data_IF_638481764524
#
_entry.id   IF_638481764524
#
_cell.length_a   1.000
_cell.length_b   1.000
_cell.length_c   1.000
_cell.angle_alpha   90.00
_cell.angle_beta   90.00
_cell.angle_gamma   90.00
#
_symmetry.space_group_name_H-M   'P 1'
#
loop_
_entity.id
_entity.type
_entity.pdbx_description
1 polymer ?
#
# COMPACT_ATOMS: atom_id res chain seq x y z
N UNK A 1 -0.27 -23.21 2.16
CA UNK A 1 1.37 -23.60 2.98
C UNK A 1 1.87 -24.44 3.87
N UNK A 2 2.48 -25.18 3.83
CA UNK A 2 2.81 -26.34 4.39
C UNK A 2 3.77 -25.67 5.86
N UNK A 3 4.78 -24.52 5.36
CA UNK A 3 6.00 -23.89 6.17
C UNK A 3 5.25 -23.03 6.81
N UNK A 4 4.88 -23.40 8.50
CA UNK A 4 4.59 -22.29 9.72
C UNK A 4 5.32 -21.12 9.29
N UNK A 5 6.16 -21.14 9.10
CA UNK A 5 7.00 -19.84 9.31
C UNK A 5 7.15 -18.60 7.87
N UNK A 6 6.73 -19.47 7.12
CA UNK A 6 5.65 -18.95 5.30
C UNK A 6 4.26 -18.64 5.06
N UNK A 7 3.48 -19.29 6.26
CA UNK A 7 2.27 -18.77 6.55
C UNK A 7 1.64 -17.67 7.47
N UNK A 8 2.82 -17.69 8.68
CA UNK A 8 3.08 -16.50 9.26
C UNK A 8 3.38 -15.26 8.53
N UNK A 9 4.67 -15.07 7.92
CA UNK A 9 5.00 -13.79 6.73
C UNK A 9 3.67 -13.44 6.01
N UNK A 10 3.16 -14.63 5.61
CA UNK A 10 1.65 -14.13 4.82
C UNK A 10 0.88 -13.87 5.47
N UNK A 11 0.56 -14.16 6.95
CA UNK A 11 -0.62 -13.53 7.32
C UNK A 11 -0.38 -12.33 7.61
N UNK A 12 1.19 -11.70 8.25
CA UNK A 12 1.24 -10.78 8.26
C UNK A 12 1.23 -9.60 7.19
N UNK A 13 1.46 -10.08 6.08
CA UNK A 13 1.55 -9.34 4.79
C UNK A 13 -0.16 -8.64 4.44
N UNK A 14 -0.85 -9.29 4.95
CA UNK A 14 -2.39 -9.90 4.91
C UNK A 14 -3.22 -8.42 5.69
N UNK A 15 -2.43 -8.51 7.16
CA UNK A 15 -2.90 -7.59 7.88
C UNK A 15 -2.57 -6.15 7.78
N UNK A 16 -1.39 -5.68 7.07
CA UNK A 16 -0.69 -4.54 6.67
C UNK A 16 -1.71 -4.10 5.18
N UNK A 17 -1.92 -5.10 4.26
CA UNK A 17 -3.00 -5.05 3.00
C UNK A 17 -4.40 -4.37 3.74
N UNK A 18 -4.68 -4.91 4.58
CA UNK A 18 -5.76 -5.24 5.57
C UNK A 18 -6.31 -3.83 5.84
N UNK A 19 -4.89 -3.46 6.58
CA UNK A 19 -4.60 -1.86 6.84
C UNK A 19 -4.95 -0.63 5.82
N UNK A 20 -4.10 -1.19 5.17
CA UNK A 20 -4.25 -0.28 3.58
C UNK A 20 -6.02 0.15 3.67
N UNK A 21 -6.22 -1.04 3.57
CA UNK A 21 -7.56 -1.03 2.99
C UNK A 21 -8.77 -0.36 3.68
N UNK A 22 -8.37 -0.19 5.00
CA UNK A 22 -9.09 0.37 5.76
C UNK A 22 -9.01 1.84 6.15
N UNK A 23 -7.89 2.30 5.41
CA UNK A 23 -7.63 3.43 5.64
C UNK A 23 -7.85 3.86 4.36
N UNK A 24 -7.95 3.83 3.37
CA UNK A 24 -8.95 3.68 2.05
C UNK A 24 -10.44 4.46 2.25
N UNK A 25 -10.88 2.86 2.75
CA UNK A 25 -12.41 3.36 3.41
C UNK A 25 -12.28 4.31 4.15
N UNK A 26 -11.68 4.85 4.97
CA UNK A 26 -11.92 5.77 6.19
C UNK A 26 -11.88 7.27 5.49
N UNK A 27 -11.16 7.17 4.43
CA UNK A 27 -10.75 8.45 3.78
C UNK A 27 -12.37 8.71 2.93
N UNK A 28 -12.81 7.44 2.18
CA UNK A 28 -13.70 7.36 1.39
C UNK A 28 -15.51 8.43 2.51
N UNK A 29 -14.91 7.95 3.52
CA UNK A 29 -16.49 8.43 4.16
C UNK A 29 -15.86 10.14 4.96
N UNK A 30 -14.85 10.30 5.28
CA UNK A 30 -14.63 11.71 5.37
C UNK A 30 -14.33 12.77 3.87
N UNK A 31 -14.16 11.76 2.73
CA UNK A 31 -13.90 12.72 1.62
C UNK A 31 -12.75 13.13 1.11
N UNK A 32 -11.44 12.60 2.21
CA UNK A 32 -10.45 12.28 1.42
C UNK A 32 -9.82 11.52 0.20
N UNK A 33 -10.66 10.84 -0.30
CA UNK A 33 -10.46 10.17 -1.50
C UNK A 33 -12.17 10.20 -2.15
N UNK A 34 -12.71 10.18 -3.13
CA UNK A 34 -13.85 10.40 -3.53
C UNK A 34 -13.86 9.45 -4.88
N UNK A 35 -15.51 8.98 -5.31
CA UNK A 35 -15.27 8.67 -6.86
C UNK A 35 -14.98 9.52 -7.62
N UNK A 36 -14.91 9.30 -9.11
CA UNK A 36 -14.27 9.83 -10.20
C UNK A 36 -15.79 10.81 -10.57
N UNK A 37 -16.28 12.36 -10.52
CA UNK A 37 -17.24 13.13 -10.79
C UNK A 37 -17.83 12.61 -12.28
N UNK A 38 -16.89 11.52 -12.87
CA UNK A 38 -17.59 11.84 -14.40
C UNK A 38 -18.54 11.21 -15.26
N UNK A 39 -19.82 10.73 -14.03
CA UNK A 39 -20.88 10.01 -13.95
C UNK A 39 -21.32 8.48 -14.30
N UNK A 40 -19.80 8.46 -14.23
CA UNK A 40 -20.08 6.33 -15.03
C UNK A 40 -20.48 5.99 -13.43
N UNK A 41 -21.01 5.08 -13.44
CA UNK A 41 -21.22 3.99 -12.56
C UNK A 41 -20.20 3.14 -12.36
N UNK A 42 -19.73 2.62 -13.11
CA UNK A 42 -18.58 1.56 -13.66
C UNK A 42 -17.08 2.61 -13.31
N UNK A 43 -17.05 3.88 -12.96
CA UNK A 43 -15.63 4.58 -13.02
C UNK A 43 -15.02 3.85 -11.94
N UNK A 44 -13.35 3.27 -12.17
CA UNK A 44 -13.13 2.50 -11.27
C UNK A 44 -12.16 3.96 -10.43
N UNK A 45 -11.88 5.43 -11.22
CA UNK A 45 -11.14 6.34 -10.89
C UNK A 45 -11.73 6.86 -9.96
N UNK A 46 -10.56 7.10 -8.85
CA UNK A 46 -10.71 8.13 -7.45
C UNK A 46 -10.04 9.25 -7.26
N UNK A 47 -11.02 9.81 -6.80
CA UNK A 47 -10.00 11.65 -6.89
C UNK A 47 -9.22 11.81 -5.23
N UNK A 48 -7.97 11.97 -4.84
CA UNK A 48 -7.50 11.55 -3.80
C UNK A 48 -6.64 12.94 -3.75
N UNK A 49 -7.07 13.88 -1.96
CA UNK A 49 -6.54 15.25 -1.77
C UNK A 49 -4.91 14.40 -1.74
N UNK A 50 -3.93 15.59 -2.13
CA UNK A 50 -2.56 15.22 -2.11
C UNK A 50 -2.16 14.91 -0.99
N UNK A 51 -2.68 15.14 0.45
CA UNK A 51 -2.34 14.84 1.57
C UNK A 51 -2.56 13.56 1.83
N UNK A 52 -3.91 13.21 1.63
CA UNK A 52 -4.32 11.77 1.92
C UNK A 52 -3.80 10.78 0.75
N UNK A 53 -3.41 11.27 -0.38
CA UNK A 53 -2.25 10.17 -1.27
C UNK A 53 -0.76 10.33 -0.75
N UNK A 54 -0.07 10.75 -0.24
CA UNK A 54 0.78 10.82 0.43
C UNK A 54 0.77 9.69 2.09
N UNK A 55 -0.47 10.08 2.49
CA UNK A 55 -0.73 9.13 3.50
C UNK A 55 -0.89 7.58 3.63
N UNK A 56 -1.73 7.06 1.89
CA UNK A 56 -1.88 5.77 1.49
C UNK A 56 -0.46 5.27 1.16
N UNK A 57 0.20 6.05 0.36
CA UNK A 57 1.19 5.61 -0.32
C UNK A 57 2.48 5.39 0.82
N UNK A 58 2.32 5.99 2.03
CA UNK A 58 3.05 5.85 2.86
C UNK A 58 3.10 4.21 3.24
N UNK A 59 1.73 4.08 3.72
CA UNK A 59 1.13 2.89 4.02
C UNK A 59 1.81 1.88 3.09
N UNK A 60 1.34 2.00 1.36
CA UNK A 60 1.43 0.75 0.32
C UNK A 60 3.05 0.69 0.96
N UNK A 61 3.96 1.67 1.15
CA UNK A 61 5.45 1.24 0.71
C UNK A 61 5.71 0.37 2.33
N UNK A 62 5.02 0.15 3.16
CA UNK A 62 5.29 -0.63 4.24
C UNK A 62 4.48 -1.96 4.21
N UNK A 63 3.63 -1.79 3.64
CA UNK A 63 3.08 -3.19 2.75
C UNK A 63 4.08 -3.78 1.86
N UNK A 64 4.48 -3.12 0.86
CA UNK A 64 5.81 -3.73 -0.08
C UNK A 64 6.90 -3.97 0.55
N UNK A 65 7.49 -3.05 1.58
CA UNK A 65 7.98 -3.65 1.85
C UNK A 65 8.13 -4.96 3.12
N UNK A 66 7.03 -5.14 3.67
CA UNK A 66 6.72 -6.56 4.06
C UNK A 66 6.53 -7.57 3.84
N UNK A 67 6.00 -7.21 2.64
CA UNK A 67 5.77 -8.59 1.35
C UNK A 67 7.24 -8.96 0.55
N UNK A 68 8.17 -7.50 0.69
CA UNK A 68 9.73 -7.98 -0.25
C UNK A 68 10.38 -8.67 1.59
N UNK A 69 10.45 -8.56 2.12
CA UNK A 69 10.85 -8.94 3.43
C UNK A 69 10.81 -10.83 3.66
N UNK A 70 8.64 -10.88 3.36
CA UNK A 70 8.77 -12.18 3.49
C UNK A 70 8.87 -13.32 2.10
N UNK A 71 9.13 -12.74 0.94
CA UNK A 71 9.05 -13.06 -0.44
C UNK A 71 10.53 -13.61 -0.57
N UNK A 72 11.81 -13.11 0.71
CA UNK A 72 13.10 -13.30 0.32
C UNK A 72 14.09 -12.48 -0.72
N UNK A 73 13.11 -11.37 -0.88
CA UNK A 73 13.60 -10.06 -1.82
C UNK A 73 13.94 -9.06 -0.85
N UNK A 74 15.65 -9.20 -0.49
CA UNK A 74 16.45 -8.47 0.14
C UNK A 74 16.85 -7.08 -0.97
N UNK A 75 15.94 -5.83 -0.89
CA UNK A 75 15.69 -4.93 -1.95
C UNK A 75 17.32 -4.22 -0.71
N UNK A 76 18.07 -4.35 -0.59
CA UNK A 76 19.81 -3.40 -0.42
C UNK A 76 19.56 -2.18 -1.38
N UNK A 77 19.10 -1.08 -1.06
CA UNK A 77 19.61 0.00 -2.65
C UNK A 77 20.73 0.31 -2.51
N UNK A 78 21.53 0.30 -2.98
CA UNK A 78 22.63 1.09 -3.14
C UNK A 78 22.44 2.67 -3.16
N UNK A 79 22.95 2.96 -2.03
CA UNK A 79 23.04 4.59 -1.92
C UNK A 79 23.88 4.66 -2.25
N UNK A 80 24.49 5.68 -3.13
CA UNK A 80 25.75 6.54 -3.43
C UNK A 80 26.79 6.07 -4.35
N UNK A 81 27.34 6.37 -5.51
CA UNK A 81 28.26 6.76 -6.54
C UNK A 81 27.98 8.29 -7.00
N UNK A 82 28.67 9.07 -6.44
CA UNK A 82 29.27 10.71 -6.75
C UNK A 82 30.41 10.36 -7.18
N UNK A 83 31.09 11.14 -8.47
CA UNK A 83 31.98 11.01 -9.03
C UNK A 83 31.79 11.39 -10.32
N UNK A 84 31.93 12.53 -11.00
CA UNK A 84 32.73 13.60 -11.14
C UNK A 84 32.37 14.84 -11.67
#
# INVERSE_FOLDING_TARGET
LRDPRARARVAEVVRHVDGLRRAFVARLRDGGVRPCGCGQASCPVFMVRPSVAAELDRIRRRVLAAFRAAAGHSSASPANSGSS
#
